data_IF_525538412715
#
_entry.id   IF_525538412715
#
_cell.length_a   1.000
_cell.length_b   1.000
_cell.length_c   1.000
_cell.angle_alpha   90.00
_cell.angle_beta   90.00
_cell.angle_gamma   90.00
#
_symmetry.space_group_name_H-M   'P 1'
#
loop_
_entity.id
_entity.type
_entity.pdbx_description
1 polymer ?
#
# COMPACT_ATOMS: atom_id res chain seq x y z
N UNK A 1 -4.86 -11.71 -23.03
CA UNK A 1 -4.08 -9.98 -22.07
C UNK A 1 -3.62 -9.09 -22.83
N UNK A 2 -4.29 -7.61 -22.74
CA UNK A 2 -3.92 -6.84 -23.28
C UNK A 2 -3.03 -5.98 -22.07
N UNK A 3 -1.88 -5.32 -22.09
CA UNK A 3 -1.59 -4.22 -21.25
C UNK A 3 -1.47 -2.95 -21.85
N UNK A 4 -2.25 -1.83 -21.13
CA UNK A 4 -2.06 -0.14 -21.47
C UNK A 4 -1.56 0.33 -20.42
N UNK A 5 -0.24 1.64 -20.56
CA UNK A 5 -0.21 2.34 -19.69
C UNK A 5 -1.32 3.31 -19.78
N UNK A 6 -1.54 3.78 -18.80
CA UNK A 6 -2.78 4.72 -18.24
C UNK A 6 -2.51 5.57 -17.14
N UNK A 7 -3.12 7.23 -17.42
CA UNK A 7 -2.89 8.05 -16.79
C UNK A 7 -4.62 8.36 -15.85
N UNK A 8 -4.04 8.08 -14.80
CA UNK A 8 -5.61 8.50 -14.02
C UNK A 8 -5.43 9.74 -13.30
N UNK A 9 -6.64 10.54 -12.96
CA UNK A 9 -6.49 11.86 -12.54
C UNK A 9 -7.10 12.09 -11.51
N UNK A 10 -5.94 12.80 -10.25
CA UNK A 10 -7.27 13.25 -9.11
C UNK A 10 -6.54 14.91 -9.46
N UNK A 11 -8.27 15.57 -9.68
CA UNK A 11 -8.01 16.76 -9.61
C UNK A 11 -7.01 17.25 -10.96
N UNK A 12 -6.00 18.28 -10.87
CA UNK A 12 -4.81 18.43 -11.65
C UNK A 12 -3.60 17.24 -11.60
N UNK A 13 -3.42 16.25 -10.55
CA UNK A 13 -2.20 15.32 -10.45
C UNK A 13 -2.54 14.33 -11.28
N UNK A 14 -1.78 13.89 -12.17
CA UNK A 14 -1.39 12.45 -13.15
C UNK A 14 -0.88 11.69 -12.51
N UNK A 15 -1.60 10.39 -12.45
CA UNK A 15 -0.91 9.58 -11.55
C UNK A 15 -0.77 8.07 -12.74
N UNK A 16 0.61 7.78 -13.33
CA UNK A 16 0.78 6.66 -14.14
C UNK A 16 -0.07 5.59 -13.33
N UNK A 17 -0.06 4.45 -14.52
CA UNK A 17 -0.47 3.38 -14.07
C UNK A 17 -0.46 2.19 -15.42
N UNK A 18 -0.50 0.95 -14.76
CA UNK A 18 -0.95 -0.16 -15.50
C UNK A 18 -2.15 -0.79 -15.95
N UNK A 19 -2.72 -0.87 -16.84
CA UNK A 19 -3.92 -1.21 -16.94
C UNK A 19 -3.81 -2.53 -17.78
N UNK A 20 -4.56 -3.97 -17.32
CA UNK A 20 -4.67 -5.20 -17.88
C UNK A 20 -5.73 -5.84 -17.94
N UNK A 21 -5.94 -5.93 -19.45
CA UNK A 21 -7.43 -6.04 -19.59
C UNK A 21 -7.48 -7.88 -20.00
N UNK A 22 -8.21 -9.29 -19.35
CA UNK A 22 -8.43 -10.24 -19.92
C UNK A 22 -8.72 -10.47 -21.21
N UNK A 23 -7.90 -11.73 -21.81
CA UNK A 23 -8.70 -12.40 -23.24
C UNK A 23 -10.33 -12.98 -23.03
N UNK A 24 -11.18 -12.37 -22.60
CA UNK A 24 -12.24 -12.62 -22.99
C UNK A 24 -13.55 -11.71 -23.23
N UNK A 25 -14.71 -12.09 -23.47
CA UNK A 25 -15.65 -11.22 -23.86
C UNK A 25 -16.80 -10.98 -22.78
N UNK A 26 -16.95 -9.76 -22.90
CA UNK A 26 -18.51 -9.44 -21.55
C UNK A 26 -17.40 -8.31 -20.03
N UNK A 27 -17.91 -7.42 -19.58
CA UNK A 27 -17.17 -7.03 -18.34
C UNK A 27 -16.95 -7.97 -17.53
N UNK A 28 -15.50 -7.65 -16.85
CA UNK A 28 -14.84 -8.56 -15.98
C UNK A 28 -14.75 -8.45 -14.68
N UNK A 29 -14.53 -9.07 -13.23
CA UNK A 29 -14.24 -8.62 -12.46
C UNK A 29 -12.96 -7.78 -12.24
N UNK A 30 -12.50 -6.53 -11.19
CA UNK A 30 -11.68 -5.94 -11.55
C UNK A 30 -10.80 -6.12 -9.67
N UNK A 31 -9.52 -5.91 -9.94
CA UNK A 31 -8.47 -5.46 -8.78
C UNK A 31 -7.92 -4.47 -8.89
N UNK A 32 -7.67 -3.31 -8.25
CA UNK A 32 -7.25 -2.23 -7.62
C UNK A 32 -6.19 -2.61 -6.60
N UNK A 33 -4.46 -2.28 -7.34
CA UNK A 33 -3.54 -2.53 -6.28
C UNK A 33 -2.87 -1.21 -5.57
N UNK A 34 -3.61 -1.02 -4.49
CA UNK A 34 -2.43 0.72 -4.23
C UNK A 34 -1.22 -0.12 -3.46
N UNK A 35 -0.54 1.05 -3.86
CA UNK A 35 0.97 0.94 -3.38
C UNK A 35 1.60 1.10 -1.96
N UNK A 36 2.50 0.06 -1.51
CA UNK A 36 3.24 0.45 -0.34
C UNK A 36 4.22 1.45 -0.37
N UNK A 37 4.44 1.91 0.95
CA UNK A 37 5.24 3.36 1.31
C UNK A 37 6.48 3.50 0.76
N UNK A 38 7.02 4.13 -0.04
CA UNK A 38 8.32 4.37 -1.15
C UNK A 38 8.06 3.22 -1.78
N UNK A 39 7.38 2.64 -1.87
CA UNK A 39 7.58 1.56 -2.97
C UNK A 39 6.87 1.65 -4.79
N UNK A 40 6.80 0.72 -5.66
CA UNK A 40 6.46 1.28 -7.09
C UNK A 40 5.60 0.00 -7.29
N UNK A 41 4.96 0.95 -8.85
CA UNK A 41 3.85 -0.27 -8.63
C UNK A 41 4.04 -1.70 -9.60
N UNK A 42 5.08 -2.13 -9.88
CA UNK A 42 5.84 -3.13 -10.24
C UNK A 42 5.73 -4.13 -9.58
N UNK A 43 5.92 -3.97 -8.06
CA UNK A 43 6.09 -4.90 -6.97
C UNK A 43 4.72 -6.24 -7.65
N UNK A 44 4.03 -5.66 -8.03
CA UNK A 44 3.02 -6.06 -8.02
C UNK A 44 2.68 -6.64 -9.75
N UNK A 45 3.89 -6.30 -10.60
CA UNK A 45 3.54 -7.19 -12.10
C UNK A 45 3.09 -8.80 -11.87
N UNK A 46 3.97 -9.47 -11.19
CA UNK A 46 3.46 -11.25 -11.19
C UNK A 46 1.93 -10.87 -10.80
N UNK A 47 1.71 -10.93 -9.89
CA UNK A 47 -0.11 -11.03 -9.06
C UNK A 47 -0.52 -9.97 -10.22
N UNK A 48 -0.40 -9.10 -10.72
CA UNK A 48 -1.63 -8.57 -11.54
C UNK A 48 -1.26 -9.17 -12.88
N UNK A 49 -0.08 -9.66 -13.43
CA UNK A 49 -0.51 -10.67 -14.75
C UNK A 49 -1.29 -11.86 -14.54
N UNK A 50 -0.98 -12.44 -13.21
CA UNK A 50 -1.66 -13.75 -12.88
C UNK A 50 -3.28 -13.79 -12.52
N UNK A 51 -3.67 -12.40 -12.22
CA UNK A 51 -4.63 -12.28 -12.05
C UNK A 51 -5.57 -11.72 -13.18
N UNK A 52 -5.03 -11.03 -14.14
CA UNK A 52 -5.23 -10.91 -15.65
C UNK A 52 -5.64 -12.06 -16.68
N UNK A 53 -5.16 -13.20 -16.73
CA UNK A 53 -4.82 -14.38 -16.65
C UNK A 53 -5.85 -15.53 -16.39
N UNK A 54 -6.36 -15.29 -15.01
CA UNK A 54 -7.42 -15.70 -14.42
C UNK A 54 -8.76 -15.13 -14.30
N UNK A 55 -8.39 -13.94 -15.32
CA UNK A 55 -9.76 -13.23 -15.68
C UNK A 55 -10.23 -11.83 -15.32
N UNK A 56 -9.25 -11.30 -14.82
CA UNK A 56 -9.28 -10.15 -13.84
C UNK A 56 -9.16 -8.95 -14.88
N UNK A 57 -9.95 -7.98 -14.60
CA UNK A 57 -9.03 -6.96 -14.77
C UNK A 57 -7.97 -6.06 -14.08
N UNK A 58 -6.68 -5.60 -14.23
CA UNK A 58 -6.25 -5.31 -12.57
C UNK A 58 -5.65 -4.14 -13.14
N UNK A 59 -5.44 -3.10 -12.06
CA UNK A 59 -4.77 -1.58 -12.15
C UNK A 59 -3.76 -1.61 -11.06
N UNK A 60 -2.37 -1.63 -11.88
CA UNK A 60 -1.68 -1.06 -10.99
C UNK A 60 -1.46 0.51 -10.74
N UNK A 61 -0.75 1.59 -9.87
CA UNK A 61 -0.69 2.87 -10.17
C UNK A 61 -0.09 3.49 -9.04
N UNK A 62 0.80 4.60 -9.55
CA UNK A 62 1.89 4.90 -8.36
C UNK A 62 0.85 6.29 -8.32
N UNK A 63 0.50 6.75 -6.73
CA UNK A 63 -0.24 7.39 -5.62
C UNK A 63 0.88 8.54 -5.95
N UNK A 64 0.17 10.01 -5.99
CA UNK A 64 0.96 11.00 -5.24
C UNK A 64 2.10 11.00 -4.55
N UNK A 65 3.16 11.81 -5.43
CA UNK A 65 4.32 11.68 -4.13
C UNK A 65 5.03 10.21 -4.43
N UNK A 66 5.01 9.38 -4.99
CA UNK A 66 5.87 8.28 -5.32
C UNK A 66 6.67 8.58 -6.71
N UNK A 67 7.86 8.02 -6.92
CA UNK A 67 8.58 7.96 -7.71
C UNK A 67 9.06 9.29 -8.53
N UNK A 68 8.98 10.29 -6.85
CA UNK A 68 10.00 11.45 -7.14
C UNK A 68 9.05 12.95 -8.37
N UNK A 69 7.96 11.68 -9.03
CA UNK A 69 7.46 12.59 -10.29
C UNK A 69 6.62 13.77 -9.99
N UNK A 70 5.80 13.76 -9.21
CA UNK A 70 5.67 15.38 -8.39
C UNK A 70 6.22 16.34 -7.54
N UNK A 71 7.28 16.54 -7.89
CA UNK A 71 8.32 17.40 -6.84
C UNK A 71 7.19 18.70 -6.31
N UNK A 72 7.30 18.38 -4.97
CA UNK A 72 6.29 19.23 -4.00
C UNK A 72 5.23 18.80 -3.56
N UNK A 73 4.78 17.14 -3.94
CA UNK A 73 3.82 16.68 -2.96
C UNK A 73 4.53 15.21 -2.28
N UNK A 74 3.78 15.66 -1.46
CA UNK A 74 4.37 14.72 0.16
C UNK A 74 3.49 13.00 -0.32
N UNK A 75 4.31 11.98 -0.15
CA UNK A 75 3.65 10.73 0.47
C UNK A 75 3.18 11.26 1.82
N UNK A 76 1.35 10.89 1.29
CA UNK A 76 0.90 11.76 2.13
C UNK A 76 0.15 10.29 2.63
N UNK A 77 -0.19 9.90 3.76
CA UNK A 77 -1.09 8.92 3.82
C UNK A 77 -2.67 8.78 4.13
N UNK A 78 -3.26 10.24 3.93
CA UNK A 78 -4.32 10.97 3.80
C UNK A 78 -4.84 11.44 2.16
N UNK A 79 -3.57 11.69 1.49
CA UNK A 79 -4.27 11.71 0.44
C UNK A 79 -3.92 10.34 -1.06
N UNK A 80 -3.40 9.36 -0.06
CA UNK A 80 -3.45 7.78 -1.01
C UNK A 80 -4.58 7.31 -0.97
N UNK A 81 -6.21 8.01 0.34
CA UNK A 81 -7.32 7.45 -0.34
C UNK A 81 -7.68 8.04 -0.84
N UNK A 82 -7.94 9.75 -1.54
CA UNK A 82 -7.86 10.23 -2.25
C UNK A 82 -7.91 9.65 -3.83
N UNK A 83 -6.61 9.40 -4.19
CA UNK A 83 -5.26 8.95 -4.79
C UNK A 83 -6.06 7.17 -5.45
N UNK A 84 -6.64 6.62 -3.75
CA UNK A 84 -7.04 5.26 -4.84
C UNK A 84 -8.39 5.36 -4.78
N UNK A 85 -9.42 5.98 -4.35
CA UNK A 85 -10.73 6.17 -4.42
C UNK A 85 -10.75 6.96 -6.36
N UNK A 86 -9.86 7.84 -6.69
CA UNK A 86 -9.41 8.18 -8.11
C UNK A 86 -9.35 6.69 -8.94
N UNK A 87 -8.19 5.99 -8.51
CA UNK A 87 -7.97 4.47 -8.96
C UNK A 87 -9.01 3.89 -9.21
N UNK A 88 -10.19 3.36 -8.22
CA UNK A 88 -11.46 2.23 -8.15
C UNK A 88 -12.55 3.62 -9.44
N UNK A 89 -12.83 4.80 -9.14
CA UNK A 89 -13.14 5.90 -10.02
C UNK A 89 -13.13 5.22 -11.81
N UNK A 90 -11.30 5.63 -11.86
CA UNK A 90 -11.02 5.33 -13.05
C UNK A 90 -11.19 3.69 -13.68
N UNK A 91 -10.85 2.88 -12.84
CA UNK A 91 -11.68 1.39 -13.25
C UNK A 91 -13.16 0.56 -13.59
N UNK A 92 -13.74 1.49 -12.29
CA UNK A 92 -15.30 2.29 -12.49
C UNK A 92 -15.66 2.24 -14.00
N UNK A 93 -15.31 3.18 -13.91
CA UNK A 93 -15.27 3.80 -15.96
C UNK A 93 -15.40 2.76 -17.05
N UNK A 94 -14.57 2.06 -16.51
CA UNK A 94 -13.88 0.73 -17.89
C UNK A 94 -15.58 0.32 -18.54
N UNK A 95 -15.66 0.08 -19.59
CA UNK A 95 -16.71 -0.74 -20.56
C UNK A 95 -16.39 -2.43 -20.59
N UNK A 96 -15.01 -2.60 -20.25
CA UNK A 96 -14.58 -4.22 -19.91
C UNK A 96 -15.11 -4.51 -18.17
N UNK A 97 -14.83 -3.46 -17.57
CA UNK A 97 -15.59 -3.73 -16.04
C UNK A 97 -16.76 -4.13 -15.35
N UNK A 98 -17.41 -5.29 -14.63
CA UNK A 98 -18.21 -5.30 -13.88
C UNK A 98 -18.40 -4.39 -12.35
N UNK A 99 -18.87 -3.41 -12.47
CA UNK A 99 -19.00 -2.40 -11.49
C UNK A 99 -19.61 -2.74 -10.24
N UNK A 100 -20.20 -4.12 -10.52
CA UNK A 100 -20.52 -5.21 -9.04
C UNK A 100 -19.38 -5.57 -8.56
N UNK A 101 -18.27 -5.83 -9.01
CA UNK A 101 -17.26 -6.67 -8.60
C UNK A 101 -15.62 -6.41 -8.47
N UNK A 102 -15.58 -4.84 -7.75
CA UNK A 102 -14.31 -4.58 -7.70
C UNK A 102 -13.71 -4.62 -6.38
N UNK A 103 -12.34 -5.59 -6.54
CA UNK A 103 -11.41 -5.23 -5.35
C UNK A 103 -10.55 -4.67 -5.39
N UNK A 104 -9.85 -4.53 -3.57
CA UNK A 104 -8.53 -4.06 -3.33
C UNK A 104 -7.73 -5.29 -2.93
N UNK A 105 -6.25 -5.07 -3.21
CA UNK A 105 -5.25 -6.01 -2.82
C UNK A 105 -3.88 -4.92 -2.96
N UNK A 106 -3.78 -4.33 -1.24
CA UNK A 106 -1.91 -4.13 -1.11
C UNK A 106 -1.32 -4.33 -0.27
N UNK A 107 -0.28 -3.79 -0.15
CA UNK A 107 0.74 -4.48 0.79
C UNK A 107 1.28 -3.17 1.94
N UNK A 108 1.72 -3.53 2.70
CA UNK A 108 2.01 -2.39 3.82
C UNK A 108 1.31 -1.05 3.89
N UNK A 109 1.29 0.03 3.63
CA UNK A 109 0.75 1.04 3.24
C UNK A 109 -0.30 1.15 2.48
N UNK A 110 -0.14 0.39 1.34
CA UNK A 110 -1.47 -0.29 0.35
C UNK A 110 -2.29 -1.05 1.24
N UNK A 111 -1.72 -1.82 1.85
CA UNK A 111 -2.84 -2.59 2.56
C UNK A 111 -3.24 -1.97 3.48
N UNK A 112 -2.82 -1.07 4.32
CA UNK A 112 -3.53 0.29 5.23
C UNK A 112 -4.42 0.95 4.33
N UNK A 113 -3.99 1.58 3.16
CA UNK A 113 -5.33 2.12 1.94
C UNK A 113 -6.23 1.23 1.48
N UNK A 114 -6.16 -0.43 1.45
CA UNK A 114 -7.36 -1.39 1.38
C UNK A 114 -8.50 -1.26 2.18
N UNK A 115 -7.87 -1.32 3.63
CA UNK A 115 -8.68 -1.88 4.76
C UNK A 115 -9.31 -0.43 4.61
N UNK A 116 -8.81 0.87 4.95
CA UNK A 116 -9.31 2.13 4.95
C UNK A 116 -10.13 2.94 3.76
N UNK A 117 -10.04 2.69 2.69
CA UNK A 117 -10.92 2.59 1.88
C UNK A 117 -12.20 2.17 1.32
N UNK A 118 -11.78 0.43 1.63
CA UNK A 118 -12.64 -0.64 1.80
C UNK A 118 -13.81 -0.23 2.75
N UNK A 119 -13.23 0.08 3.68
CA UNK A 119 -14.37 0.59 4.97
C UNK A 119 -15.35 1.69 4.13
N UNK A 120 -15.20 2.73 3.55
CA UNK A 120 -15.89 3.81 3.12
C UNK A 120 -16.53 3.72 1.71
N UNK A 121 -15.45 2.95 0.49
CA UNK A 121 -16.10 3.33 -0.92
C UNK A 121 -17.05 2.02 -0.93
N UNK A 122 -18.38 2.44 -1.02
CA UNK A 122 -19.50 1.38 -1.44
C UNK A 122 -19.29 0.11 -2.72
N UNK A 123 -18.23 0.87 -3.45
CA UNK A 123 -18.01 -0.22 -5.22
C UNK A 123 -17.05 -1.12 -4.63
N UNK A 124 -16.22 -0.93 -3.79
CA UNK A 124 -15.28 -2.24 -3.78
C UNK A 124 -16.37 -3.19 -2.61
N UNK A 125 -16.09 -4.35 -3.26
CA UNK A 125 -16.32 -5.89 -2.71
C UNK A 125 -15.51 -6.59 -1.98
N UNK A 126 -14.79 -6.55 -2.39
CA UNK A 126 -13.61 -7.75 -1.52
C UNK A 126 -12.22 -6.92 -1.07
N UNK A 127 -11.59 -7.70 -0.21
CA UNK A 127 -10.29 -6.78 0.20
C UNK A 127 -8.94 -7.98 0.15
N UNK A 128 -8.06 -7.43 0.14
CA UNK A 128 -6.41 -8.51 0.14
C UNK A 128 -5.78 -7.59 0.71
N UNK A 129 -5.71 -7.84 2.02
CA UNK A 129 -4.64 -7.13 2.58
C UNK A 129 -3.00 -7.60 3.04
N UNK A 130 -1.87 -7.28 2.48
CA UNK A 130 -0.69 -8.41 2.69
C UNK A 130 -0.18 -7.10 3.17
N UNK A 131 0.49 -7.45 4.76
CA UNK A 131 1.24 -6.98 5.60
C UNK A 131 1.04 -5.41 5.78
N UNK A 132 -0.44 -5.67 6.41
CA UNK A 132 -0.80 -4.13 6.69
C UNK A 132 -0.74 -3.25 7.77
N UNK A 133 0.15 -2.17 7.50
CA UNK A 133 -0.25 -0.91 8.57
C UNK A 133 -1.37 -0.73 9.56
N UNK A 134 -1.33 -1.21 10.36
CA UNK A 134 -2.34 -0.58 11.59
C UNK A 134 -2.64 0.52 12.20
N UNK A 135 -1.32 0.60 12.58
CA UNK A 135 -0.87 2.21 12.90
C UNK A 135 0.25 2.76 12.67
N UNK A 136 0.47 3.69 11.78
CA UNK A 136 1.53 4.05 11.70
C UNK A 136 2.70 4.73 12.64
N UNK A 137 2.23 5.52 13.55
CA UNK A 137 2.75 5.34 14.70
C UNK A 137 3.34 4.66 15.54
N UNK A 138 2.69 3.65 15.71
CA UNK A 138 3.27 1.91 16.37
C UNK A 138 4.28 1.28 15.77
N UNK A 139 4.00 1.30 14.29
CA UNK A 139 5.06 0.23 13.69
C UNK A 139 6.47 1.31 13.53
N UNK A 140 6.51 2.40 13.63
CA UNK A 140 7.68 3.34 13.41
C UNK A 140 7.91 3.13 14.53
N UNK A 141 7.38 3.30 15.95
CA UNK A 141 8.05 3.33 17.40
C UNK A 141 9.01 1.88 17.56
N UNK A 142 7.92 0.93 16.83
CA UNK A 142 9.00 -0.83 16.71
C UNK A 142 9.93 -0.36 16.39
N UNK A 143 10.12 -0.14 15.15
CA UNK A 143 11.04 -0.09 14.35
C UNK A 143 11.99 0.72 14.25
N UNK A 144 12.37 1.96 14.69
CA UNK A 144 13.06 2.70 15.19
C UNK A 144 14.07 1.90 16.86
N UNK A 145 13.02 1.64 17.42
CA UNK A 145 13.31 0.89 18.76
C UNK A 145 13.98 -0.42 18.39
N UNK A 146 13.98 -0.95 17.73
CA UNK A 146 14.07 -2.83 16.91
C UNK A 146 15.87 -2.27 16.35
N UNK A 147 15.65 -1.33 15.30
CA UNK A 147 17.08 -1.22 14.69
C UNK A 147 18.03 -0.01 15.48
N UNK A 148 17.48 1.14 16.31
CA UNK A 148 18.49 1.92 16.49
C UNK A 148 18.28 2.55 18.17
N UNK A 149 17.09 2.27 19.00
CA UNK A 149 17.27 2.59 20.32
C UNK A 149 15.88 3.20 20.30
N UNK A 150 15.06 3.28 21.63
CA UNK A 150 14.21 3.87 21.72
C UNK A 150 14.22 5.63 22.27
N UNK A 151 15.61 6.01 22.41
CA UNK A 151 16.18 7.05 22.48
C UNK A 151 16.67 7.60 21.27
N UNK A 152 16.77 7.22 19.78
CA UNK A 152 17.03 7.32 18.71
C UNK A 152 15.81 7.56 18.00
N UNK A 153 14.26 7.08 18.64
CA UNK A 153 13.14 7.20 17.94
C UNK A 153 12.56 8.52 18.96
N UNK A 154 12.81 8.44 19.93
CA UNK A 154 12.39 9.83 20.64
C UNK A 154 13.11 11.32 19.87
N UNK A 155 14.56 11.27 19.45
CA UNK A 155 14.71 12.50 18.83
C UNK A 155 14.63 12.55 17.60
N UNK A 156 13.93 11.17 16.57
CA UNK A 156 13.23 11.69 15.54
C UNK A 156 11.86 12.00 15.20
N UNK A 157 11.48 12.02 16.66
CA UNK A 157 10.46 12.33 16.72
C UNK A 157 9.85 13.53 17.06
N UNK A 158 10.77 13.72 17.75
CA UNK A 158 11.40 15.34 18.18
C UNK A 158 11.15 16.20 16.87
N UNK A 159 12.57 15.68 15.99
CA UNK A 159 12.35 16.12 14.77
C UNK A 159 11.14 16.30 13.92
N UNK A 160 10.66 15.67 13.59
CA UNK A 160 9.25 15.90 13.16
C UNK A 160 8.25 16.83 13.62
N UNK A 161 8.49 16.76 15.01
CA UNK A 161 7.36 18.06 15.56
C UNK A 161 8.04 19.70 15.43
N UNK A 162 9.55 19.49 15.24
CA UNK A 162 9.60 20.92 15.28
C UNK A 162 10.03 21.00 13.73
N UNK A 163 9.85 20.34 12.71
CA UNK A 163 9.57 20.36 11.17
C UNK A 163 8.03 21.28 11.21
N UNK A 164 7.18 20.11 11.63
CA UNK A 164 6.21 20.52 11.20
C UNK A 164 5.89 22.54 12.18
N UNK A 165 6.21 22.51 13.27
CA UNK A 165 6.38 24.28 13.70
C UNK A 165 7.27 24.76 12.56
N UNK A 166 8.56 24.36 11.89
CA UNK A 166 8.75 25.10 11.35
C UNK A 166 7.75 25.68 9.88
N UNK A 167 7.20 24.60 9.68
CA UNK A 167 6.30 24.53 8.26
C UNK A 167 5.15 25.46 8.52
N UNK A 168 4.22 25.24 10.05
CA UNK A 168 3.52 26.62 10.36
C UNK A 168 3.55 28.00 9.78
N UNK A 169 5.41 28.25 10.53
CA UNK A 169 5.60 29.56 10.07
C UNK A 169 6.15 29.81 8.70
N UNK A 170 5.97 29.10 7.54
CA UNK A 170 5.84 29.29 6.33
C UNK A 170 7.06 28.63 5.73
N UNK A 171 8.10 27.81 6.90
CA UNK A 171 9.26 27.52 5.85
C UNK A 171 9.61 25.92 5.59
N UNK A 172 10.35 26.07 4.60
CA UNK A 172 10.05 24.05 3.67
C UNK A 172 10.32 23.33 4.75
N UNK A 173 9.44 22.17 4.75
CA UNK A 173 9.92 20.78 5.49
C UNK A 173 11.25 20.46 4.70
N UNK A 174 11.98 19.88 6.23
CA UNK A 174 13.21 19.41 6.06
C UNK A 174 12.97 17.79 4.63
N UNK A 175 14.20 17.49 4.33
CA UNK A 175 14.06 16.25 3.76
C UNK A 175 14.88 15.34 4.72
N UNK A 176 14.35 14.29 4.62
CA UNK A 176 15.15 12.33 5.16
C UNK A 176 15.26 11.93 3.75
N UNK A 177 16.62 10.85 4.11
CA UNK A 177 16.61 10.03 3.32
C UNK A 177 15.41 8.90 3.41
N UNK A 178 15.35 8.58 1.90
CA UNK A 178 13.79 7.68 1.89
C UNK A 178 14.23 6.17 1.60
N UNK A 179 14.87 5.83 2.48
CA UNK A 179 15.49 4.61 2.40
C UNK A 179 14.57 3.69 3.65
N UNK A 180 13.36 4.05 3.80
CA UNK A 180 12.60 3.27 4.43
C UNK A 180 11.79 2.12 3.33
N UNK A 181 12.46 1.74 2.63
CA UNK A 181 11.93 0.49 1.76
C UNK A 181 12.20 -0.67 3.06
N UNK A 182 11.65 -1.99 2.82
CA UNK A 182 11.89 -2.82 4.14
C UNK A 182 13.23 -3.93 3.98
N UNK A 183 14.04 -3.41 3.26
CA UNK A 183 15.70 -3.35 3.38
C UNK A 183 16.47 -2.22 3.46
N UNK A 184 16.40 -0.48 2.82
CA UNK A 184 16.56 0.51 3.03
C UNK A 184 16.77 1.39 4.45
N UNK A 185 16.69 0.21 5.81
CA UNK A 185 16.52 0.17 6.89
C UNK A 185 17.96 -0.37 7.37
N UNK A 186 17.91 -1.32 6.79
CA UNK A 186 19.23 -2.02 7.02
C UNK A 186 20.43 -1.30 6.67
N UNK A 187 21.30 -0.78 7.63
CA UNK A 187 22.69 -0.18 7.86
C UNK A 187 23.27 -0.55 6.73
N UNK A 188 22.93 -1.18 6.07
CA UNK A 188 24.30 -1.57 5.06
C UNK A 188 24.26 -0.81 3.82
N UNK A 189 24.72 0.40 3.32
CA UNK A 189 25.29 1.10 2.38
C UNK A 189 25.03 0.46 1.27
N UNK A 190 26.06 -1.40 0.78
CA UNK A 190 26.13 -1.97 -0.44
C UNK A 190 24.44 -2.51 -0.22
N UNK A 191 23.76 -2.51 0.57
CA UNK A 191 22.36 -3.17 0.13
C UNK A 191 21.37 -1.92 -0.49
N UNK A 192 21.81 -1.10 0.11
CA UNK A 192 20.68 0.14 -0.01
C UNK A 192 21.31 0.56 -1.39
N UNK A 193 22.90 0.77 -2.34
CA UNK A 193 23.19 0.81 -3.37
C UNK A 193 22.39 -0.35 -4.35
N UNK A 194 22.53 -1.11 -4.08
CA UNK A 194 21.98 -2.37 -4.74
C UNK A 194 20.53 -2.40 -4.59
N UNK A 195 20.17 -2.09 -3.91
CA UNK A 195 18.06 -1.60 -3.85
C UNK A 195 18.25 -0.59 -4.98
N UNK A 196 18.47 0.55 -4.40
CA UNK A 196 18.47 1.47 -5.34
C UNK A 196 18.69 1.13 -7.16
N UNK A 197 20.00 0.64 -7.53
CA UNK A 197 20.26 0.35 -8.62
C UNK A 197 19.10 -0.81 -9.53
N UNK A 198 18.66 -1.85 -8.67
CA UNK A 198 17.48 -2.67 -9.22
C UNK A 198 15.97 -1.96 -9.04
N UNK A 199 15.96 -0.76 -8.45
CA UNK A 199 14.70 -0.47 -8.22
C UNK A 199 14.80 1.38 -8.40
N UNK A 200 15.27 2.06 -9.57
CA UNK A 200 16.25 3.46 -10.04
C UNK A 200 14.96 3.83 -9.60
N UNK A 201 13.25 3.89 -9.98
CA UNK A 201 11.97 4.35 -9.50
C UNK A 201 11.63 4.65 -7.94
N UNK A 202 12.66 3.80 -7.19
CA UNK A 202 12.19 3.90 -5.42
C UNK A 202 12.40 5.61 -5.18
N UNK A 203 11.36 5.72 -4.40
CA UNK A 203 11.51 7.63 -3.37
C UNK A 203 13.29 6.92 -2.47
N UNK A 204 13.79 7.85 -3.23
CA UNK A 204 15.21 8.44 -2.54
C UNK A 204 15.02 9.06 -1.20
N UNK A 205 14.41 10.33 -1.30
CA UNK A 205 14.02 11.18 0.00
C UNK A 205 12.76 11.68 0.26
N UNK A 206 12.22 12.16 1.07
CA UNK A 206 11.01 12.15 1.98
C UNK A 206 11.04 13.77 2.77
N UNK A 207 10.09 14.07 2.56
CA UNK A 207 9.98 15.31 3.73
C UNK A 207 9.48 15.10 4.95
N UNK A 208 10.26 15.39 5.87
CA UNK A 208 9.81 15.27 7.05
C UNK A 208 8.01 15.03 7.49
N UNK A 209 7.65 16.37 6.68
CA UNK A 209 6.01 16.43 6.87
C UNK A 209 5.25 15.61 6.03
N UNK A 210 5.57 14.53 5.43
CA UNK A 210 4.96 13.63 4.80
C UNK A 210 5.03 12.54 5.47
N UNK A 211 6.34 12.13 6.42
CA UNK A 211 6.10 10.59 7.39
C UNK A 211 5.21 11.38 8.53
N UNK A 212 5.44 12.80 9.05
CA UNK A 212 4.87 13.43 9.85
C UNK A 212 3.16 12.98 9.93
N UNK A 213 2.71 13.21 8.51
CA UNK A 213 1.33 13.31 8.30
C UNK A 213 1.09 12.11 7.83
N UNK A 214 1.49 10.89 7.91
CA UNK A 214 0.84 9.60 8.40
C UNK A 214 1.20 9.23 9.79
N UNK A 215 2.03 9.32 10.23
CA UNK A 215 2.50 9.30 11.86
C UNK A 215 1.08 9.35 12.74
N UNK A 216 0.73 11.08 11.96
CA UNK A 216 -0.20 11.43 12.94
C UNK A 216 -1.82 10.92 12.29
N UNK A 217 -2.09 10.64 11.03
CA UNK A 217 -3.43 10.15 10.21
C UNK A 217 -3.11 8.43 9.62
N UNK A 218 -2.71 7.89 9.92
CA UNK A 218 -2.42 6.45 9.55
C UNK A 218 -2.75 5.57 10.62
N UNK A 219 -3.98 4.77 11.11
CA UNK A 219 -4.82 4.27 12.20
C UNK A 219 -5.65 3.40 11.25
N UNK A 220 -5.15 2.03 10.80
CA UNK A 220 -6.42 1.22 10.14
C UNK A 220 -7.29 0.59 10.99
N UNK A 221 -7.03 0.40 11.91
CA UNK A 221 -7.71 -0.31 13.69
C UNK A 221 -9.35 0.62 13.35
N UNK A 222 -9.20 1.55 13.42
CA UNK A 222 -10.40 2.20 13.78
C UNK A 222 -11.32 1.63 12.22
N UNK A 223 -10.57 2.00 11.40
CA UNK A 223 -11.13 1.43 9.94
C UNK A 223 -12.11 0.11 9.96
N UNK A 224 -10.60 -0.94 10.47
CA UNK A 224 -11.22 -2.12 10.24
C UNK A 224 -12.47 -2.60 10.73
N UNK A 225 -13.27 -1.40 12.34
CA UNK A 225 -14.17 -2.13 13.00
C UNK A 225 -15.71 -1.17 11.95
N UNK A 226 -15.27 -0.76 10.89
CA UNK A 226 -16.55 -0.89 9.70
C UNK A 226 -16.61 -1.09 8.35
N UNK A 227 -15.14 -2.19 8.55
CA UNK A 227 -15.34 -3.55 7.41
C UNK A 227 -16.56 -4.10 7.64
N UNK A 228 -17.50 -4.65 7.06
CA UNK A 228 -18.89 -5.05 6.38
C UNK A 228 -18.62 -6.21 4.92
N UNK A 229 -17.23 -6.13 4.47
CA UNK A 229 -17.22 -6.86 3.68
C UNK A 229 -15.61 -7.65 3.78
N UNK A 230 -16.10 -8.79 2.66
CA UNK A 230 -15.19 -10.51 2.47
C UNK A 230 -13.97 -9.45 2.92
N UNK A 231 -12.73 -9.67 4.01
CA UNK A 231 -11.70 -9.30 4.41
C UNK A 231 -10.29 -10.64 4.33
N UNK A 232 -9.51 -10.37 3.66
CA UNK A 232 -8.44 -11.74 3.99
C UNK A 232 -7.31 -10.44 4.21
N UNK A 233 -6.45 -11.14 4.68
CA UNK A 233 -5.06 -10.47 5.16
C UNK A 233 -4.10 -11.92 5.06
N UNK A 234 -2.85 -11.25 4.43
CA UNK A 234 -1.24 -12.33 4.51
C UNK A 234 -0.90 -11.27 5.67
N UNK A 235 0.38 -12.09 5.88
CA UNK A 235 1.28 -11.74 6.76
C UNK A 235 1.97 -12.64 6.80
N UNK A 236 3.61 -12.05 6.65
CA UNK A 236 4.51 -12.88 6.88
C UNK A 236 5.20 -13.03 8.52
N UNK A 237 5.72 -13.77 9.20
CA UNK A 237 5.70 -14.09 10.69
C UNK A 237 7.00 -13.68 10.79
N UNK A 238 8.31 -13.24 9.91
CA UNK A 238 9.58 -12.79 9.85
C UNK A 238 9.41 -11.45 9.59
N UNK A 239 8.26 -10.77 9.50
CA UNK A 239 8.61 -9.23 8.92
C UNK A 239 8.82 -8.48 9.90
N UNK A 240 10.01 -7.53 9.22
CA UNK A 240 10.95 -6.79 10.04
C UNK A 240 10.06 -5.16 10.31
N UNK A 241 9.00 -4.93 9.68
CA UNK A 241 8.53 -3.54 9.44
C UNK A 241 7.83 -3.36 10.03
N UNK A 242 6.28 -3.92 9.64
CA UNK A 242 5.74 -4.76 10.61
C UNK A 242 5.04 -5.78 11.07
N UNK A 243 5.47 -6.32 12.58
CA UNK A 243 5.32 -7.51 13.26
C UNK A 243 3.39 -7.35 12.75
N UNK A 244 3.58 -9.28 12.85
CA UNK A 244 2.32 -9.93 12.01
C UNK A 244 0.86 -9.91 13.43
N UNK A 245 1.40 -9.27 14.65
CA UNK A 245 0.36 -8.47 15.00
C UNK A 245 -0.59 -7.21 14.85
N UNK A 246 0.02 -6.74 13.52
CA UNK A 246 -0.59 -5.52 13.18
C UNK A 246 -1.57 -6.21 12.52
N UNK A 247 -1.48 -7.20 10.97
CA UNK A 247 -2.82 -8.09 10.94
C UNK A 247 -3.52 -8.79 11.47
N UNK A 248 -2.81 -8.97 12.58
CA UNK A 248 -3.74 -9.89 13.38
C UNK A 248 -4.41 -8.53 14.39
N UNK A 249 -4.00 -7.38 14.48
CA UNK A 249 -5.30 -6.75 15.74
C UNK A 249 -5.87 -5.92 14.61
N UNK A 250 -5.72 -5.82 13.08
CA UNK A 250 -7.35 -5.45 11.78
C UNK A 250 -7.84 -6.29 12.01
N UNK A 251 -7.50 -8.04 11.87
CA UNK A 251 -8.87 -9.12 11.73
C UNK A 251 -9.57 -9.17 12.91
N UNK A 252 -8.90 -8.98 13.76
CA UNK A 252 -9.73 -8.79 15.53
C UNK A 252 -11.07 -7.73 15.53
N UNK A 253 -10.50 -6.60 14.73
CA UNK A 253 -11.26 -5.43 14.88
C UNK A 253 -12.01 -5.55 13.48
N UNK A 254 -12.06 -6.02 12.92
CA UNK A 254 -13.27 -5.97 11.97
C UNK A 254 -14.50 -7.06 11.78
N UNK A 255 -15.57 -6.80 11.78
CA UNK A 255 -16.40 -7.24 12.34
C UNK A 255 -17.39 -8.34 11.37
N UNK A 256 -17.27 -8.17 9.86
CA UNK A 256 -17.12 -9.37 9.28
C UNK A 256 -16.96 -10.19 9.29
N UNK A 257 -17.95 -11.70 9.44
CA UNK A 257 -17.63 -12.79 9.34
C UNK A 257 -17.18 -13.25 8.25
N UNK A 258 -17.20 -12.81 6.95
CA UNK A 258 -16.39 -13.61 5.62
C UNK A 258 -15.00 -13.18 6.57
N UNK A 259 -14.18 -13.41 6.91
CA UNK A 259 -12.57 -13.07 7.10
C UNK A 259 -11.92 -14.14 7.02
N UNK A 260 -10.52 -13.49 6.36
CA UNK A 260 -9.74 -15.10 6.95
C UNK A 260 -8.09 -14.39 6.97
N UNK A 261 -7.27 -14.79 8.19
CA UNK A 261 -5.61 -14.51 7.92
C UNK A 261 -4.99 -16.00 7.89
N UNK A 262 -3.97 -15.22 6.89
CA UNK A 262 -3.00 -16.65 6.51
C UNK A 262 -1.58 -15.84 6.92
N UNK A 263 -0.85 -16.52 7.60
CA UNK A 263 0.43 -16.06 8.30
C UNK A 263 1.61 -17.03 7.41
N UNK A 264 2.36 -16.36 6.71
CA UNK A 264 3.38 -17.00 5.98
C UNK A 264 4.99 -17.04 6.53
N UNK A 265 5.33 -18.56 6.96
CA UNK A 265 6.00 -18.94 7.76
C UNK A 265 7.45 -18.61 7.12
N UNK A 266 8.01 -17.41 8.03
CA UNK A 266 9.48 -17.10 7.98
C UNK A 266 9.58 -15.90 6.42
N UNK A 267 8.60 -15.67 5.95
CA UNK A 267 8.11 -14.34 4.89
C UNK A 267 8.72 -12.94 5.70
N UNK A 268 9.32 -12.42 5.05
CA UNK A 268 9.01 -10.55 5.67
C UNK A 268 7.92 -9.84 5.30
N UNK A 269 8.36 -8.52 4.94
CA UNK A 269 7.02 -7.72 4.09
C UNK A 269 7.05 -7.44 3.18
N UNK A 270 7.77 -7.52 1.97
CA UNK A 270 7.23 -7.24 0.68
C UNK A 270 6.67 -8.57 0.30
N UNK A 271 5.80 -9.17 0.71
CA UNK A 271 4.96 -10.55 0.30
C UNK A 271 4.94 -10.57 -1.36
N UNK A 272 4.30 -9.77 -1.77
CA UNK A 272 4.58 -9.70 -3.56
C UNK A 272 5.26 -10.14 -4.00
N UNK A 273 7.00 -9.78 -3.86
CA UNK A 273 8.33 -9.95 -4.35
C UNK A 273 8.92 -11.26 -3.61
N UNK A 274 8.71 -11.49 -2.36
CA UNK A 274 9.19 -12.48 -1.49
C UNK A 274 8.57 -14.15 -2.03
N UNK A 275 7.29 -13.80 -1.87
CA UNK A 275 6.43 -14.85 -1.72
C UNK A 275 5.20 -14.47 -2.78
N UNK A 276 5.27 -14.54 -3.95
CA UNK A 276 3.95 -14.61 -5.11
C UNK A 276 3.46 -15.29 -5.09
N UNK A 277 3.88 -16.59 -5.53
CA UNK A 277 3.25 -18.15 -5.78
C UNK A 277 1.91 -18.19 -4.44
N UNK A 278 2.15 -17.73 -3.38
CA UNK A 278 1.11 -17.37 -2.08
C UNK A 278 0.15 -16.54 -2.20
N UNK A 279 0.67 -15.27 -2.30
CA UNK A 279 0.08 -14.20 -2.47
C UNK A 279 -0.94 -14.61 -3.88
N UNK A 280 -0.49 -15.04 -5.05
CA UNK A 280 -1.31 -14.81 -6.04
C UNK A 280 -2.73 -16.08 -5.34
N UNK A 281 -2.13 -17.60 -5.02
CA UNK A 281 -2.69 -19.07 -4.67
C UNK A 281 -4.10 -18.07 -4.07
N UNK A 282 -4.24 -17.65 -2.53
CA UNK A 282 -4.18 -16.86 -1.71
C UNK A 282 -5.19 -15.82 -2.64
N UNK A 283 -5.29 -14.57 -2.82
CA UNK A 283 -5.83 -13.86 -3.48
C UNK A 283 -6.81 -14.22 -4.13
N UNK A 284 -6.75 -14.93 -5.34
CA UNK A 284 -7.17 -15.71 -6.23
C UNK A 284 -8.03 -17.01 -5.65
N UNK A 285 -7.69 -17.67 -5.21
CA UNK A 285 -9.13 -18.15 -4.09
C UNK A 285 -10.27 -17.45 -3.25
N UNK A 286 -10.00 -16.45 -3.01
CA UNK A 286 -10.43 -14.74 -2.06
C UNK A 286 -11.21 -14.02 -3.62
N UNK A 287 -10.73 -13.89 -3.85
CA UNK A 287 -11.75 -12.88 -4.93
C UNK A 287 -12.39 -13.54 -5.95
N UNK A 288 -12.56 -14.82 -6.27
CA UNK A 288 -13.05 -16.02 -6.92
C UNK A 288 -14.12 -16.32 -5.96
N UNK A 289 -13.94 -16.12 -4.58
CA UNK A 289 -15.53 -16.70 -4.22
C UNK A 289 -16.68 -15.29 -3.77
N UNK A 290 -15.72 -14.28 -4.09
CA UNK A 290 -16.30 -12.59 -3.96
C UNK A 290 -16.23 -11.70 -4.63
N UNK A 291 -15.95 -12.10 -5.43
CA UNK A 291 -15.91 -11.37 -6.58
C UNK A 291 -16.59 -12.15 -8.15
#
# INVERSE_FOLDING_TARGET
MQKKDVIIYQGIHAMPGILRLPDRSGPAPAVVFPNGYCAYMEMYDEMARAFCEAGYVTLQYEPRGSRGIDHGFQLCGTQWLEDCCAAVSFVWGQPEVDKNRIGLAGVSMGGATTIRQGAVDPRVKALLAMAPVDSWADIMEYFWTLNRGKEAFEGWKQEMYEDAARMAMGFPSRVVGGGYGSRGIENDPAASAKELADHPHKVQSLPIASVFNSFLYVDSTLAATQIRKPLCIIHGTADPVCPHSCGQRIYDNAPTEDKAIHFIEGAGHVLPEECPAECIRIGLDWFNRYL
#
